data_IF_061408197194
#
_entry.id   IF_061408197194
#
_cell.length_a   1.000
_cell.length_b   1.000
_cell.length_c   1.000
_cell.angle_alpha   90.00
_cell.angle_beta   90.00
_cell.angle_gamma   90.00
#
_symmetry.space_group_name_H-M   'P 1'
#
loop_
_entity.id
_entity.type
_entity.pdbx_description
1 polymer ?
#
# COMPACT_ATOMS: atom_id res chain seq x y z
N UNK A 1 -10.63 -11.05 -4.16
CA UNK A 1 -10.31 -9.94 -3.20
C UNK A 1 -11.41 -10.40 -1.86
N UNK A 2 -10.86 -9.69 -0.69
CA UNK A 2 -11.68 -10.08 0.60
C UNK A 2 -12.25 -8.87 0.62
N UNK A 3 -13.77 -9.34 1.54
CA UNK A 3 -14.91 -8.37 2.08
C UNK A 3 -14.73 -7.80 3.17
N UNK A 4 -13.33 -7.56 3.70
CA UNK A 4 -12.65 -7.02 4.75
C UNK A 4 -11.41 -5.97 4.08
N UNK A 5 -11.18 -6.01 3.14
CA UNK A 5 -10.09 -4.75 2.73
C UNK A 5 -11.15 -3.78 2.07
N UNK A 6 -10.75 -2.67 2.52
CA UNK A 6 -11.55 -1.01 2.55
C UNK A 6 -10.67 -0.17 1.82
N UNK A 7 -9.57 -0.30 1.81
CA UNK A 7 -8.41 1.01 1.21
C UNK A 7 -8.34 0.20 -0.28
N UNK A 8 -7.86 1.18 -0.76
CA UNK A 8 -7.90 1.14 -2.35
C UNK A 8 -8.98 0.11 -3.12
N UNK A 9 -10.35 -0.12 -2.23
CA UNK A 9 -11.21 -0.75 -2.81
C UNK A 9 -12.30 0.35 -4.09
N UNK A 10 -12.98 0.59 -5.05
CA UNK A 10 -13.84 1.05 -5.48
C UNK A 10 -15.09 0.91 -4.48
N UNK A 11 -15.82 2.36 -4.27
CA UNK A 11 -16.93 1.97 -3.60
C UNK A 11 -16.59 1.56 -1.80
N UNK A 12 -15.44 1.60 -1.45
CA UNK A 12 -15.30 1.45 0.28
C UNK A 12 -14.19 2.13 0.79
N UNK A 13 -15.14 2.72 1.75
CA UNK A 13 -14.51 4.03 2.53
C UNK A 13 -13.53 3.61 3.91
N UNK A 14 -12.49 3.87 4.26
CA UNK A 14 -12.07 4.30 5.77
C UNK A 14 -13.00 4.45 6.57
N UNK A 15 -13.96 5.36 6.37
CA UNK A 15 -14.93 6.20 6.81
C UNK A 15 -16.02 4.71 7.31
N UNK A 16 -16.57 4.21 6.59
CA UNK A 16 -17.03 2.97 6.67
C UNK A 16 -16.47 2.24 7.53
N UNK A 17 -15.02 1.86 8.13
CA UNK A 17 -14.63 1.07 8.53
C UNK A 17 -14.87 1.41 10.19
N UNK A 18 -14.41 2.73 10.27
CA UNK A 18 -14.33 3.43 11.71
C UNK A 18 -15.56 3.92 11.96
N UNK A 19 -16.90 3.88 11.23
CA UNK A 19 -18.30 3.77 11.58
C UNK A 19 -18.52 2.47 12.45
N UNK A 20 -18.43 1.15 11.88
CA UNK A 20 -18.54 -0.17 12.06
C UNK A 20 -17.40 -0.45 13.22
N UNK A 21 -16.66 0.08 13.72
CA UNK A 21 -15.92 0.04 14.85
C UNK A 21 -16.23 0.40 16.17
N UNK A 22 -16.94 1.59 15.61
CA UNK A 22 -17.96 2.77 16.29
C UNK A 22 -19.29 2.12 17.11
N UNK A 23 -19.53 1.36 16.01
CA UNK A 23 -20.80 0.88 16.38
C UNK A 23 -20.57 -0.27 17.22
N UNK A 24 -19.55 -1.25 16.85
CA UNK A 24 -19.40 -2.61 17.98
C UNK A 24 -18.49 -2.11 19.24
N UNK A 25 -18.32 -1.08 19.30
CA UNK A 25 -17.54 -0.31 20.80
C UNK A 25 -19.30 0.07 21.41
N UNK A 26 -19.80 1.43 20.93
CA UNK A 26 -20.84 1.29 21.63
C UNK A 26 -21.92 -0.05 22.00
N UNK A 27 -22.09 -0.95 21.27
CA UNK A 27 -22.80 -1.94 21.60
C UNK A 27 -22.40 -2.70 23.10
N UNK A 28 -21.25 -2.49 22.87
CA UNK A 28 -20.43 -3.93 23.56
C UNK A 28 -19.95 -2.66 25.17
N UNK A 29 -19.99 -1.62 24.91
CA UNK A 29 -20.10 -0.55 26.09
C UNK A 29 -21.80 -0.97 26.95
N UNK A 30 -22.92 -0.10 25.88
CA UNK A 30 -23.99 -0.67 26.85
C UNK A 30 -24.55 -2.34 26.94
N UNK A 31 -23.93 -2.93 26.94
CA UNK A 31 -23.86 -4.30 27.46
C UNK A 31 -23.08 -4.65 28.75
N UNK A 32 -21.73 -3.97 29.17
CA UNK A 32 -21.15 -3.74 30.31
C UNK A 32 -20.13 -5.36 29.72
N UNK A 33 -19.73 -5.51 28.60
CA UNK A 33 -19.21 -6.91 28.38
C UNK A 33 -17.58 -6.19 27.90
N UNK A 34 -16.74 -6.28 28.52
CA UNK A 34 -15.12 -6.18 28.66
C UNK A 34 -14.99 -6.50 26.23
N UNK A 35 -14.56 -5.73 26.07
CA UNK A 35 -14.41 -5.11 24.32
C UNK A 35 -12.71 -5.21 23.94
N UNK A 36 -11.95 -5.51 24.09
CA UNK A 36 -10.67 -5.97 23.32
C UNK A 36 -9.90 -5.78 21.73
N UNK A 37 -9.32 -4.61 21.32
CA UNK A 37 -8.98 -4.27 19.94
C UNK A 37 -7.83 -4.06 20.05
N UNK A 38 -7.42 -5.30 18.65
CA UNK A 38 -5.73 -5.24 18.56
C UNK A 38 -5.80 -4.22 17.11
N UNK A 39 -5.13 -3.01 16.92
CA UNK A 39 -5.07 -2.79 15.50
C UNK A 39 -3.47 -3.08 15.54
N UNK A 40 -3.05 -3.42 14.20
CA UNK A 40 -1.96 -3.74 13.61
C UNK A 40 -1.50 -2.90 12.89
N UNK A 41 -1.07 -1.80 13.22
CA UNK A 41 -0.46 -0.68 11.90
C UNK A 41 1.07 -1.38 11.54
N UNK A 42 1.04 -1.94 10.34
CA UNK A 42 2.18 -2.50 9.81
C UNK A 42 2.71 -1.44 8.99
N UNK A 43 3.38 -0.35 9.57
CA UNK A 43 3.95 0.78 9.52
C UNK A 43 4.85 0.97 8.71
N UNK A 44 5.76 -0.38 8.42
CA UNK A 44 6.86 -0.55 6.96
C UNK A 44 6.57 -1.89 6.44
N UNK A 45 5.11 -2.20 6.26
CA UNK A 45 4.69 -3.19 5.30
C UNK A 45 5.13 -2.82 3.65
N UNK A 46 4.84 -1.67 3.27
CA UNK A 46 5.45 -1.68 1.59
C UNK A 46 6.97 -1.38 1.43
N UNK A 47 7.72 -0.92 2.55
CA UNK A 47 9.40 -0.71 2.56
C UNK A 47 10.01 -2.34 2.17
N UNK A 48 9.15 -3.12 2.67
CA UNK A 48 9.99 -4.51 3.34
C UNK A 48 9.48 -5.17 2.29
N UNK A 49 8.45 -5.20 1.27
CA UNK A 49 8.20 -6.24 0.47
C UNK A 49 9.02 -6.65 -0.62
N UNK A 50 9.86 -7.73 -0.68
CA UNK A 50 10.69 -8.20 -1.59
C UNK A 50 10.41 -7.82 -3.05
N UNK A 51 10.60 -7.26 -4.08
CA UNK A 51 9.83 -7.23 -5.30
C UNK A 51 9.76 -8.62 -5.97
N UNK A 52 10.59 -9.11 -5.25
CA UNK A 52 10.44 -11.03 -6.32
C UNK A 52 9.49 -11.22 -5.68
N UNK A 53 9.01 -11.42 -4.59
CA UNK A 53 7.91 -11.45 -3.84
C UNK A 53 6.65 -11.16 -4.98
N UNK A 54 6.42 -9.57 -4.85
CA UNK A 54 5.49 -9.12 -5.46
C UNK A 54 5.40 -9.35 -6.85
N UNK A 55 6.26 -9.55 -7.85
CA UNK A 55 6.20 -9.76 -9.23
C UNK A 55 5.34 -11.31 -9.18
N UNK A 56 6.17 -12.32 -8.33
CA UNK A 56 5.12 -13.50 -8.12
C UNK A 56 4.06 -13.69 -8.07
N UNK A 57 3.31 -12.58 -6.82
CA UNK A 57 2.20 -12.37 -6.33
C UNK A 57 0.99 -11.89 -7.98
N UNK A 58 1.53 -10.81 -8.35
CA UNK A 58 0.84 -10.72 -9.76
C UNK A 58 0.84 -11.49 -10.73
N UNK A 59 1.57 -12.14 -10.86
CA UNK A 59 1.66 -13.50 -11.91
C UNK A 59 0.75 -14.66 -11.13
N UNK A 60 0.56 -15.05 -10.17
CA UNK A 60 -0.44 -15.91 -9.37
C UNK A 60 -1.83 -15.12 -10.06
N UNK A 61 -1.88 -14.12 -9.50
CA UNK A 61 -3.38 -12.77 -9.61
C UNK A 61 -3.81 -13.01 -10.98
N UNK A 62 -2.77 -13.48 -11.49
CA UNK A 62 -3.24 -13.59 -13.39
C UNK A 62 -3.08 -12.23 -14.36
N UNK A 63 -2.30 -11.40 -13.44
CA UNK A 63 -2.30 -9.92 -14.43
C UNK A 63 -0.85 -10.36 -15.75
N UNK A 64 -1.67 -9.71 -16.90
CA UNK A 64 -0.81 -10.02 -17.81
C UNK A 64 0.92 -9.85 -17.90
N UNK A 65 1.95 -10.96 -18.03
CA UNK A 65 3.26 -10.70 -18.04
C UNK A 65 3.42 -9.45 -18.98
N UNK A 66 3.19 -9.00 -19.60
CA UNK A 66 3.24 -7.76 -20.71
C UNK A 66 3.30 -5.97 -19.63
N UNK A 67 2.11 -6.53 -18.59
CA UNK A 67 1.91 -5.30 -18.02
C UNK A 67 3.04 -5.46 -16.75
N UNK A 68 2.94 -6.39 -16.18
CA UNK A 68 4.95 -7.07 -14.78
C UNK A 68 5.66 -6.66 -15.14
N UNK A 69 6.17 -6.36 -16.85
CA UNK A 69 7.22 -6.54 -17.48
C UNK A 69 7.26 -4.68 -17.35
N UNK A 70 6.10 -4.18 -18.06
CA UNK A 70 6.27 -2.79 -17.98
C UNK A 70 6.05 -1.79 -16.44
N UNK A 71 5.40 -2.47 -15.37
CA UNK A 71 6.00 -2.68 -14.03
C UNK A 71 7.68 -2.24 -13.60
N UNK A 72 8.30 -3.26 -13.85
CA UNK A 72 9.58 -3.67 -13.53
C UNK A 72 10.25 -2.96 -13.92
N UNK A 73 10.18 -2.33 -15.58
CA UNK A 73 10.75 -1.72 -16.66
C UNK A 73 10.51 -0.45 -15.55
N UNK A 74 9.55 0.20 -14.58
CA UNK A 74 9.17 1.48 -14.24
C UNK A 74 10.60 1.49 -12.75
N UNK A 75 10.69 0.35 -12.52
CA UNK A 75 11.83 0.52 -11.14
C UNK A 75 13.58 0.47 -11.71
N UNK A 76 13.57 0.00 -12.95
CA UNK A 76 14.63 -0.35 -13.25
C UNK A 76 15.17 1.25 -13.85
N UNK A 77 16.99 1.26 -13.60
CA UNK A 77 17.75 2.20 -14.19
C UNK A 77 16.80 3.77 -14.32
N UNK A 78 16.41 3.98 -12.97
CA UNK A 78 15.55 5.17 -12.67
C UNK A 78 16.43 6.10 -12.35
N UNK A 79 16.83 7.43 -13.50
CA UNK A 79 17.31 8.62 -13.12
C UNK A 79 16.32 9.87 -13.47
N UNK A 80 17.11 10.72 -12.25
CA UNK A 80 16.43 12.11 -11.91
C UNK A 80 17.34 13.06 -12.08
N UNK A 81 16.81 14.32 -12.18
CA UNK A 81 17.38 15.65 -11.78
C UNK A 81 16.30 16.73 -11.57
N UNK A 82 16.98 17.80 -10.04
CA UNK A 82 16.52 18.50 -9.66
C UNK A 82 15.95 19.77 -10.35
N UNK A 83 14.77 20.39 -10.33
CA UNK A 83 14.83 21.80 -11.35
C UNK A 83 15.17 22.94 -10.18
N UNK A 84 15.87 23.76 -9.98
CA UNK A 84 16.23 25.05 -9.07
C UNK A 84 16.20 26.07 -10.80
N UNK A 85 15.73 27.76 -9.63
CA UNK A 85 15.22 28.61 -10.40
C UNK A 85 16.28 28.87 -12.08
N UNK A 86 15.49 28.71 -13.04
CA UNK A 86 16.40 29.04 -14.36
C UNK A 86 17.72 27.88 -14.34
N UNK A 87 17.88 26.32 -14.04
CA UNK A 87 18.63 25.81 -14.30
C UNK A 87 18.51 24.05 -13.67
N UNK A 88 18.79 23.10 -14.34
CA UNK A 88 18.32 21.71 -14.44
C UNK A 88 20.00 21.26 -13.73
N UNK A 89 19.67 19.87 -12.38
CA UNK A 89 21.09 19.50 -12.16
C UNK A 89 21.40 18.81 -13.15
N UNK A 90 22.50 18.15 -13.21
CA UNK A 90 22.78 17.09 -13.64
C UNK A 90 21.74 15.45 -13.14
N UNK A 91 21.90 14.92 -14.39
CA UNK A 91 20.92 13.70 -13.61
C UNK A 91 21.71 12.53 -13.05
N UNK A 92 21.29 11.86 -11.74
CA UNK A 92 21.63 11.24 -10.48
C UNK A 92 20.48 9.89 -11.14
N UNK A 93 21.52 8.46 -10.40
CA UNK A 93 20.05 7.49 -10.89
C UNK A 93 19.69 7.65 -8.99
N UNK A 94 18.49 6.93 -9.10
CA UNK A 94 17.75 6.77 -8.16
C UNK A 94 17.85 4.91 -7.54
N UNK A 95 18.36 4.97 -6.51
CA UNK A 95 18.22 3.48 -6.45
C UNK A 95 16.79 3.23 -5.33
N UNK A 96 16.24 2.80 -6.15
CA UNK A 96 15.00 2.86 -5.48
C UNK A 96 14.52 1.19 -4.44
N UNK A 97 15.92 1.57 -3.95
CA UNK A 97 16.63 0.04 -2.81
C UNK A 97 15.92 0.73 -1.23
N UNK A 98 14.90 0.05 -0.63
CA UNK A 98 14.88 0.67 0.68
C UNK A 98 15.55 0.00 1.21
N UNK A 99 16.33 0.65 2.15
CA UNK A 99 17.03 0.23 3.46
C UNK A 99 16.15 0.23 4.28
#
# INVERSE_FOLDING_TARGET
MSDYQFRFMPERSTVEVIHLLRRLIERYCDTKNDLHIILIDLEKAYDRVSREVMWRVLEKIGIRIAYIESIKKMYEDVVTSVRIPGRLTREFPINIDLH
#
